data_IF_747971909220
#
_entry.id   IF_747971909220
#
_cell.length_a   1.000
_cell.length_b   1.000
_cell.length_c   1.000
_cell.angle_alpha   90.00
_cell.angle_beta   90.00
_cell.angle_gamma   90.00
#
_symmetry.space_group_name_H-M   'P 1'
#
loop_
_entity.id
_entity.type
_entity.pdbx_description
1 polymer ?
#
# COMPACT_ATOMS: atom_id res chain seq x y z
N UNK A 1 29.41 20.44 41.76
CA UNK A 1 28.26 21.34 41.16
C UNK A 1 29.01 21.95 39.84
N UNK A 2 28.22 21.42 38.71
CA UNK A 2 29.03 22.13 37.48
C UNK A 2 27.81 21.37 36.18
N UNK A 3 26.47 21.80 36.29
CA UNK A 3 26.05 21.13 35.14
C UNK A 3 26.40 22.19 33.81
N UNK A 4 26.99 21.39 32.38
CA UNK A 4 26.77 21.92 31.13
C UNK A 4 26.64 21.06 30.27
N UNK A 5 25.42 21.11 29.76
CA UNK A 5 24.84 20.71 28.39
C UNK A 5 25.33 20.69 26.93
N UNK A 6 25.04 19.43 26.56
CA UNK A 6 26.06 18.92 25.26
C UNK A 6 24.90 19.70 24.57
N UNK A 7 24.84 20.79 24.37
CA UNK A 7 24.52 21.54 23.02
C UNK A 7 24.73 20.85 21.53
N UNK A 8 24.13 19.94 20.96
CA UNK A 8 23.83 19.78 19.89
C UNK A 8 24.13 21.06 18.55
N UNK A 9 25.46 21.12 18.32
CA UNK A 9 26.04 22.44 17.65
C UNK A 9 25.43 21.55 16.09
N UNK A 10 24.41 21.94 15.48
CA UNK A 10 24.09 21.53 14.11
C UNK A 10 24.80 23.21 13.23
N UNK A 11 25.85 22.36 13.01
CA UNK A 11 26.65 23.24 12.12
C UNK A 11 26.05 22.81 10.69
N UNK A 12 25.26 24.11 9.84
CA UNK A 12 24.81 24.19 8.31
C UNK A 12 25.79 24.15 7.64
N UNK A 13 26.42 22.96 7.56
CA UNK A 13 27.18 22.42 5.82
C UNK A 13 26.72 22.33 5.27
N UNK A 14 26.58 22.12 3.97
CA UNK A 14 25.12 21.48 2.85
C UNK A 14 25.85 19.66 2.71
N UNK A 15 24.69 19.37 2.84
CA UNK A 15 24.77 17.43 2.74
C UNK A 15 25.57 17.10 1.92
N UNK A 16 26.73 16.51 2.58
CA UNK A 16 27.26 15.26 2.25
C UNK A 16 27.01 14.42 0.98
N UNK A 17 26.91 14.46 -0.13
CA UNK A 17 25.63 13.71 -1.14
C UNK A 17 26.72 12.39 -0.31
N UNK A 18 25.77 11.32 -0.14
CA UNK A 18 25.87 10.17 0.40
C UNK A 18 26.21 9.70 -1.61
N UNK A 19 26.81 8.80 -2.18
CA UNK A 19 27.79 7.68 -2.24
C UNK A 19 26.02 7.30 -3.88
N UNK A 20 26.34 7.42 -4.66
CA UNK A 20 24.74 7.18 -5.79
C UNK A 20 24.35 5.59 -5.52
N UNK A 21 24.56 5.09 -4.84
CA UNK A 21 23.78 3.38 -5.11
C UNK A 21 22.68 3.64 -3.71
N UNK A 22 22.60 4.14 -3.11
CA UNK A 22 21.72 4.24 -2.13
C UNK A 22 19.95 5.13 -2.13
N UNK A 23 19.59 5.35 -3.14
CA UNK A 23 18.20 6.59 -3.79
C UNK A 23 17.37 4.95 -4.29
N UNK A 24 17.19 4.02 -4.41
CA UNK A 24 16.69 2.86 -4.65
C UNK A 24 15.37 2.63 -4.17
N UNK A 25 15.07 3.20 -2.74
CA UNK A 25 13.92 2.45 -2.04
C UNK A 25 12.89 3.78 -2.12
N UNK A 26 12.07 3.77 -3.21
CA UNK A 26 11.00 4.94 -2.96
C UNK A 26 10.37 4.91 -1.53
N UNK A 27 10.05 4.26 -0.60
CA UNK A 27 9.32 4.52 0.71
C UNK A 27 10.71 5.80 1.54
N UNK A 28 11.92 5.19 1.33
CA UNK A 28 13.01 6.62 1.48
C UNK A 28 12.90 8.21 1.24
N UNK A 29 11.90 8.06 -0.04
CA UNK A 29 12.12 9.66 -0.45
C UNK A 29 11.25 10.38 0.63
N UNK A 30 10.34 10.24 0.93
CA UNK A 30 8.93 10.84 1.78
C UNK A 30 9.77 11.47 3.02
N UNK A 31 10.16 10.79 4.45
CA UNK A 31 11.03 11.84 5.33
C UNK A 31 12.18 12.14 4.71
N UNK A 32 13.05 11.60 3.81
CA UNK A 32 13.80 12.43 3.10
C UNK A 32 13.91 13.62 2.57
N UNK A 33 12.74 13.60 2.15
CA UNK A 33 11.84 14.98 1.73
C UNK A 33 12.14 16.52 2.62
N UNK A 34 11.42 15.49 3.65
CA UNK A 34 10.85 16.34 4.24
C UNK A 34 11.67 16.99 5.46
N UNK A 35 12.76 16.27 5.11
CA UNK A 35 14.40 16.86 5.58
C UNK A 35 15.06 17.72 5.66
N UNK A 36 15.10 17.83 3.81
CA UNK A 36 15.57 18.68 2.79
C UNK A 36 14.85 19.87 2.63
N UNK A 37 13.71 20.02 2.54
CA UNK A 37 12.44 21.11 2.41
C UNK A 37 12.98 22.17 3.40
N UNK A 38 12.25 21.36 4.63
CA UNK A 38 12.17 21.74 6.12
C UNK A 38 13.28 21.93 7.30
N UNK A 39 14.76 21.40 6.99
CA UNK A 39 15.81 21.55 7.36
C UNK A 39 16.11 22.98 7.91
N UNK A 40 16.02 24.24 6.97
CA UNK A 40 16.19 24.96 7.67
C UNK A 40 15.67 26.42 8.84
N UNK A 41 14.10 25.25 8.85
CA UNK A 41 13.42 25.89 10.36
C UNK A 41 13.44 25.14 11.37
N UNK A 42 13.75 25.48 12.52
CA UNK A 42 13.98 24.09 13.67
C UNK A 42 12.27 24.16 14.16
N UNK A 43 12.20 23.13 14.46
CA UNK A 43 10.83 22.42 14.91
C UNK A 43 9.73 22.29 13.92
N UNK A 44 9.92 23.07 13.05
CA UNK A 44 8.59 22.41 11.78
C UNK A 44 9.50 20.96 11.17
N UNK A 45 10.24 20.46 11.27
CA UNK A 45 10.49 18.90 11.33
C UNK A 45 9.92 18.17 11.75
N UNK A 46 10.47 18.04 13.26
CA UNK A 46 9.27 17.73 14.13
C UNK A 46 8.43 17.70 14.87
N UNK A 47 7.59 18.84 13.89
CA UNK A 47 6.07 19.03 13.82
C UNK A 47 5.60 17.52 12.68
N UNK A 48 6.26 17.76 11.55
CA UNK A 48 5.82 16.78 10.03
C UNK A 48 5.79 15.83 10.66
N UNK A 49 7.24 15.66 11.28
CA UNK A 49 7.00 13.86 11.98
C UNK A 49 5.92 13.52 13.51
N UNK A 50 5.76 13.98 14.32
CA UNK A 50 4.50 13.71 15.09
C UNK A 50 3.16 13.80 13.84
N UNK A 51 3.07 14.48 13.04
CA UNK A 51 1.97 14.75 12.46
C UNK A 51 1.81 13.31 11.63
N UNK A 52 2.57 12.61 10.84
CA UNK A 52 2.42 11.32 10.44
C UNK A 52 2.07 10.20 11.43
N UNK A 53 3.22 10.54 12.70
CA UNK A 53 2.56 9.54 14.02
C UNK A 53 1.50 9.53 14.31
N UNK A 54 1.37 10.49 14.37
CA UNK A 54 -0.23 11.05 14.97
C UNK A 54 -1.79 10.21 13.84
N UNK A 55 -1.24 10.26 12.95
CA UNK A 55 -2.05 9.78 11.46
C UNK A 55 -2.26 8.70 11.75
N UNK A 56 -1.13 8.10 12.05
CA UNK A 56 -0.85 6.61 11.54
C UNK A 56 -1.59 5.91 12.93
N UNK A 57 -1.65 6.70 14.13
CA UNK A 57 -1.73 6.01 15.77
C UNK A 57 -3.46 6.18 15.39
N UNK A 58 -3.89 7.42 14.88
CA UNK A 58 -5.64 7.63 14.96
C UNK A 58 -6.18 6.15 14.26
N UNK A 59 -5.42 5.97 12.67
CA UNK A 59 -5.83 5.14 12.28
C UNK A 59 -6.12 3.55 12.81
N UNK A 60 -4.62 3.74 13.53
CA UNK A 60 -4.72 2.12 14.37
C UNK A 60 -5.78 2.00 15.20
N UNK A 61 -6.05 3.07 16.18
CA UNK A 61 -6.55 3.06 16.94
C UNK A 61 -8.53 2.72 16.56
N UNK A 62 -8.61 3.51 15.59
CA UNK A 62 -9.79 3.47 15.10
C UNK A 62 -10.43 1.78 14.76
N UNK A 63 -9.15 1.17 13.88
CA UNK A 63 -9.44 -0.21 13.19
C UNK A 63 -9.45 -1.10 14.78
N UNK A 64 -8.34 -1.18 15.82
CA UNK A 64 -8.41 -2.43 16.96
C UNK A 64 -9.95 -1.73 17.44
N UNK A 65 -10.37 -0.40 17.44
CA UNK A 65 -11.67 -0.42 18.27
C UNK A 65 -12.80 -0.95 17.60
N UNK A 66 -12.92 -1.03 16.35
CA UNK A 66 -13.46 -1.44 15.32
C UNK A 66 -13.75 -2.82 16.07
N UNK A 67 -12.50 -3.28 15.80
CA UNK A 67 -12.41 -4.96 15.37
C UNK A 67 -12.61 -5.54 17.00
N UNK A 68 -12.42 -4.57 18.07
CA UNK A 68 -12.99 -4.88 18.86
C UNK A 68 -14.24 -5.13 19.37
N UNK A 69 -15.02 -3.82 19.07
CA UNK A 69 -16.22 -3.95 19.12
C UNK A 69 -17.02 -5.60 18.36
N UNK A 70 -16.87 -5.57 17.28
CA UNK A 70 -17.34 -6.37 16.24
C UNK A 70 -17.40 -7.76 16.53
N UNK A 71 -16.02 -8.07 17.49
CA UNK A 71 -15.44 -9.22 18.39
C UNK A 71 -16.41 -9.32 19.23
N UNK A 72 -16.71 -8.92 20.05
CA UNK A 72 -18.22 -8.55 21.31
C UNK A 72 -18.86 -9.33 20.37
N UNK A 73 -19.74 -8.16 19.48
CA UNK A 73 -20.86 -8.11 19.14
C UNK A 73 -21.57 -9.47 18.62
N UNK A 74 -20.23 -10.27 17.44
CA UNK A 74 -20.51 -10.75 16.60
C UNK A 74 -20.23 -12.52 17.44
N UNK A 75 -19.57 -12.62 18.26
CA UNK A 75 -19.26 -13.75 18.85
C UNK A 75 -19.69 -13.56 20.40
N UNK A 76 -18.78 -12.57 20.80
CA UNK A 76 -19.19 -12.65 22.73
C UNK A 76 -20.74 -12.65 23.13
N UNK A 77 -21.47 -11.84 22.39
CA UNK A 77 -22.77 -11.48 22.60
C UNK A 77 -23.55 -12.48 22.55
N UNK A 78 -23.81 -13.65 20.75
CA UNK A 78 -24.93 -14.31 21.21
C UNK A 78 -24.47 -15.79 22.20
N UNK A 79 -23.27 -15.73 22.46
CA UNK A 79 -22.52 -16.61 23.36
C UNK A 79 -23.15 -16.51 24.64
N UNK A 80 -23.42 -15.02 24.72
CA UNK A 80 -23.74 -14.62 26.63
C UNK A 80 -25.28 -14.05 26.81
N UNK A 81 -25.82 -14.36 25.91
CA UNK A 81 -27.42 -13.97 25.86
C UNK A 81 -27.91 -14.93 26.84
N UNK A 82 -27.21 -16.12 27.01
CA UNK A 82 -27.97 -17.29 27.95
C UNK A 82 -27.82 -16.55 29.76
N UNK A 83 -27.05 -15.64 29.65
CA UNK A 83 -26.63 -15.49 30.61
C UNK A 83 -26.54 -13.37 31.08
N UNK A 84 -27.83 -13.13 31.54
CA UNK A 84 -28.15 -11.56 31.86
C UNK A 84 -26.85 -10.78 32.28
N UNK A 85 -25.39 -10.52 31.37
CA UNK A 85 -24.62 -10.15 31.78
C UNK A 85 -24.04 -8.10 31.65
N UNK A 86 -23.70 -7.60 32.25
CA UNK A 86 -24.26 -6.02 32.79
C UNK A 86 -23.18 -5.07 31.74
N UNK A 87 -23.32 -3.92 31.10
CA UNK A 87 -22.78 -3.46 29.55
C UNK A 87 -21.56 -3.43 30.16
N UNK A 88 -21.32 -3.10 31.42
CA UNK A 88 -19.87 -2.36 31.81
C UNK A 88 -18.88 -3.70 32.04
N UNK A 89 -19.07 -4.78 31.94
CA UNK A 89 -18.29 -6.00 31.92
C UNK A 89 -18.15 -6.53 30.31
N UNK A 90 -19.34 -6.01 29.19
CA UNK A 90 -18.93 -6.00 27.94
C UNK A 90 -17.92 -5.10 27.92
N UNK A 91 -18.05 -3.97 28.06
CA UNK A 91 -17.15 -2.90 28.01
C UNK A 91 -15.74 -2.97 28.23
N UNK A 92 -15.43 -3.45 29.31
CA UNK A 92 -14.27 -3.92 29.97
C UNK A 92 -13.92 -5.71 29.04
N UNK A 93 -14.68 -6.47 28.83
CA UNK A 93 -13.94 -7.42 27.88
C UNK A 93 -13.74 -6.51 25.94
N UNK A 94 -14.45 -5.39 25.45
CA UNK A 94 -13.60 -4.91 24.66
C UNK A 94 -12.49 -4.54 24.72
N UNK A 95 -12.44 -3.40 25.88
CA UNK A 95 -11.09 -3.18 26.15
C UNK A 95 -9.67 -4.00 26.51
N UNK A 96 -10.19 -5.26 27.18
CA UNK A 96 -9.36 -6.11 27.14
C UNK A 96 -8.55 -6.63 25.81
N UNK A 97 -9.87 -6.86 24.67
CA UNK A 97 -9.54 -7.41 23.07
C UNK A 97 -8.97 -6.16 22.57
N UNK A 98 -9.22 -5.28 22.78
CA UNK A 98 -8.33 -3.97 22.46
C UNK A 98 -6.80 -4.38 22.65
N UNK A 99 -6.06 -4.35 23.97
CA UNK A 99 -4.93 -4.58 23.96
C UNK A 99 -4.36 -5.83 23.54
N UNK A 100 -5.13 -6.96 23.62
CA UNK A 100 -4.81 -7.89 22.65
C UNK A 100 -4.37 -7.86 21.48
N UNK A 101 -5.20 -7.09 20.83
CA UNK A 101 -4.95 -6.78 19.04
C UNK A 101 -3.69 -6.10 19.04
N UNK A 102 -3.33 -5.02 20.12
CA UNK A 102 -2.62 -4.32 19.30
C UNK A 102 -0.91 -5.39 19.61
N UNK A 103 -1.27 -6.24 20.86
CA UNK A 103 -0.37 -7.15 20.89
C UNK A 103 0.18 -8.08 19.91
N UNK A 104 -0.86 -8.02 19.04
CA UNK A 104 -0.54 -9.01 18.00
C UNK A 104 -0.23 -8.44 16.90
N UNK A 105 -0.79 -7.16 16.76
CA UNK A 105 0.09 -6.40 15.44
C UNK A 105 0.88 -6.09 15.53
N UNK A 106 1.74 -5.59 16.92
CA UNK A 106 3.49 -5.72 17.24
C UNK A 106 4.11 -6.65 16.82
N UNK A 107 3.63 -8.00 17.40
CA UNK A 107 4.13 -9.05 16.97
C UNK A 107 3.95 -9.75 15.16
N UNK A 108 3.19 -8.97 14.43
CA UNK A 108 2.94 -8.99 13.03
C UNK A 108 3.87 -7.94 11.96
N UNK A 109 4.39 -6.72 13.07
CA UNK A 109 4.82 -6.16 12.83
C UNK A 109 6.42 -6.88 12.74
N UNK A 110 6.89 -7.40 13.57
CA UNK A 110 8.12 -8.37 13.53
C UNK A 110 8.38 -9.07 12.55
N UNK A 111 7.34 -9.80 12.05
CA UNK A 111 7.27 -10.94 10.89
C UNK A 111 7.19 -10.24 9.68
N UNK A 112 6.40 -8.94 9.87
CA UNK A 112 6.66 -7.64 8.32
C UNK A 112 8.06 -7.52 7.84
N UNK A 113 8.61 -7.03 8.96
CA UNK A 113 10.27 -6.88 8.80
C UNK A 113 10.98 -7.61 7.82
N UNK A 114 10.67 -9.31 7.88
CA UNK A 114 11.06 -9.97 6.52
C UNK A 114 10.72 -9.78 5.62
N UNK A 115 9.58 -9.50 4.75
CA UNK A 115 9.00 -9.00 3.59
C UNK A 115 9.53 -7.89 2.85
N UNK A 116 10.15 -8.65 1.51
CA UNK A 116 10.58 -7.67 1.13
C UNK A 116 10.14 -6.48 0.33
N UNK A 117 8.47 -6.45 0.07
CA UNK A 117 7.83 -5.82 -0.42
C UNK A 117 5.92 -5.71 0.17
N UNK A 118 6.27 -4.95 1.95
CA UNK A 118 5.29 -4.78 2.55
C UNK A 118 3.74 -4.22 2.26
N UNK A 119 4.13 -3.45 0.90
CA UNK A 119 3.11 -2.07 0.60
C UNK A 119 2.20 -2.37 -0.13
N UNK A 120 3.00 -3.66 -0.79
CA UNK A 120 2.38 -4.59 -2.20
C UNK A 120 1.44 -5.67 -1.48
N UNK A 121 2.29 -6.03 -0.50
CA UNK A 121 1.29 -7.45 0.53
C UNK A 121 -0.09 -6.80 0.95
N UNK A 122 0.32 -5.64 1.55
CA UNK A 122 -0.75 -4.95 2.55
C UNK A 122 -1.55 -4.37 1.87
N UNK A 123 -1.62 -4.39 0.09
CA UNK A 123 -2.69 -3.61 -0.84
C UNK A 123 -3.29 -4.90 -1.31
N UNK A 124 -2.45 -6.01 -1.25
CA UNK A 124 -3.24 -7.73 -1.80
C UNK A 124 -4.60 -7.90 -0.54
N UNK A 125 -4.37 -8.31 1.00
CA UNK A 125 -4.17 -8.65 1.44
C UNK A 125 -5.69 -7.53 2.09
N UNK A 126 -5.65 -6.71 1.92
CA UNK A 126 -6.57 -5.36 2.20
C UNK A 126 -7.75 -5.44 1.20
N UNK A 127 -7.28 -5.38 -0.15
CA UNK A 127 -7.92 -5.97 -1.14
C UNK A 127 -9.20 -7.02 -1.33
N UNK A 128 -8.25 -8.18 -1.22
CA UNK A 128 -8.45 -9.69 -1.09
C UNK A 128 -9.70 -9.85 -0.41
N UNK A 129 -9.45 -8.98 0.96
CA UNK A 129 -11.45 -8.95 1.70
C UNK A 129 -12.03 -7.95 1.25
N UNK A 130 -11.62 -6.32 1.03
CA UNK A 130 -12.51 -5.02 0.52
C UNK A 130 -13.09 -5.35 -0.38
N UNK A 131 -12.44 -5.80 -1.86
CA UNK A 131 -13.52 -5.75 -2.83
C UNK A 131 -14.54 -6.84 -3.18
N UNK A 132 -14.48 -7.95 -2.65
CA UNK A 132 -15.55 -8.91 -2.65
C UNK A 132 -17.20 -8.66 -1.62
N UNK A 133 -16.47 -7.50 -0.87
CA UNK A 133 -17.34 -6.94 0.40
C UNK A 133 -18.17 -6.14 -1.03
N UNK A 134 -17.39 -5.21 -1.73
CA UNK A 134 -17.81 -3.69 -1.88
C UNK A 134 -18.61 -4.01 -2.44
N UNK A 135 -18.20 -5.72 -3.51
CA UNK A 135 -19.20 -5.84 -4.75
C UNK A 135 -20.59 -6.34 -4.25
N UNK A 136 -20.47 -7.44 -3.08
CA UNK A 136 -21.96 -7.28 -2.69
C UNK A 136 -22.92 -6.81 -2.10
N UNK A 137 -22.18 -5.32 -1.26
CA UNK A 137 -22.67 -4.57 -1.22
C UNK A 137 -23.55 -3.60 -2.08
N UNK A 138 -22.93 -3.19 -3.30
CA UNK A 138 -23.43 -2.94 -4.45
C UNK A 138 -24.63 -3.73 -4.96
N UNK A 139 -24.32 -4.99 -4.75
CA UNK A 139 -24.88 -6.10 -5.51
C UNK A 139 -27.01 -5.80 -4.73
N UNK A 140 -26.24 -5.90 -3.48
CA UNK A 140 -27.53 -5.65 -2.60
C UNK A 140 -28.09 -3.87 -2.69
N UNK A 141 -27.16 -2.95 -2.75
CA UNK A 141 -27.71 -1.62 -2.92
C UNK A 141 -28.18 -1.05 -4.27
N UNK A 142 -28.12 -1.80 -5.31
CA UNK A 142 -28.58 -1.86 -7.20
C UNK A 142 -29.98 -2.97 -7.30
N UNK A 143 -30.01 -3.91 -6.60
CA UNK A 143 -30.95 -4.92 -6.84
C UNK A 143 -31.64 -5.40 -6.09
N UNK A 144 -33.08 -5.62 -5.82
CA UNK A 144 -33.97 -5.85 -5.13
C UNK A 144 -34.09 -7.59 -5.29
N UNK A 145 -33.80 -7.97 -5.99
CA UNK A 145 -33.90 -9.51 -6.65
C UNK A 145 -32.42 -10.40 -5.76
N UNK A 146 -31.55 -9.82 -5.06
CA UNK A 146 -30.57 -10.13 -4.32
C UNK A 146 -30.98 -10.86 -3.26
N UNK A 147 -30.20 -12.65 -3.51
CA UNK A 147 -31.08 -13.45 -2.57
C UNK A 147 -30.10 -13.84 -1.66
N UNK A 148 -30.06 -14.75 -0.70
CA UNK A 148 -28.90 -15.09 0.55
C UNK A 148 -27.86 -16.23 -0.34
N UNK A 149 -28.15 -16.96 -0.71
CA UNK A 149 -26.79 -18.02 -1.12
C UNK A 149 -26.40 -17.46 -2.63
N UNK A 150 -27.01 -17.14 -3.22
CA UNK A 150 -26.42 -16.27 -4.51
C UNK A 150 -25.73 -15.19 -4.15
N UNK A 151 -25.57 -14.49 -3.32
CA UNK A 151 -24.92 -13.32 -2.79
C UNK A 151 -23.85 -13.98 -1.91
N UNK A 152 -23.85 -15.03 -1.29
CA UNK A 152 -22.13 -16.19 -0.56
C UNK A 152 -21.90 -16.70 -1.48
N UNK A 153 -22.65 -17.23 -3.00
CA UNK A 153 -21.55 -17.47 -4.04
C UNK A 153 -20.65 -16.94 -4.92
N UNK A 154 -21.52 -15.51 -4.61
CA UNK A 154 -20.67 -14.24 -5.08
C UNK A 154 -19.64 -14.16 -4.65
N UNK A 155 -19.59 -13.82 -2.89
CA UNK A 155 -18.16 -13.25 -2.39
C UNK A 155 -17.72 -14.38 -2.46
N UNK A 156 -17.77 -15.36 -2.60
CA UNK A 156 -16.73 -16.78 -2.46
C UNK A 156 -15.96 -16.88 -3.87
N UNK A 157 -16.33 -16.61 -4.76
CA UNK A 157 -15.94 -16.79 -6.46
C UNK A 157 -15.27 -15.65 -6.80
N UNK A 158 -15.62 -14.22 -6.12
CA UNK A 158 -14.96 -13.20 -5.98
C UNK A 158 -13.76 -13.13 -5.30
N UNK A 159 -13.83 -13.60 -4.34
CA UNK A 159 -12.63 -14.10 -3.11
C UNK A 159 -11.83 -15.03 -3.76
N UNK A 160 -12.49 -16.15 -4.63
CA UNK A 160 -11.48 -16.77 -4.68
C UNK A 160 -10.19 -16.71 -6.15
N UNK A 161 -11.08 -15.71 -6.54
CA UNK A 161 -10.68 -15.20 -7.80
C UNK A 161 -9.31 -14.27 -7.58
N UNK A 162 -9.55 -13.23 -6.69
CA UNK A 162 -9.01 -12.11 -6.43
C UNK A 162 -7.77 -13.08 -5.20
N UNK A 163 -7.85 -14.02 -4.76
CA UNK A 163 -6.81 -14.53 -4.01
C UNK A 163 -5.66 -14.96 -5.17
N UNK A 164 -6.44 -15.89 -6.31
CA UNK A 164 -5.50 -16.41 -7.18
C UNK A 164 -4.58 -15.45 -7.86
N UNK A 165 -4.96 -14.24 -7.92
CA UNK A 165 -4.76 -13.29 -9.38
C UNK A 165 -3.69 -12.54 -8.28
N UNK A 166 -3.95 -11.97 -7.31
CA UNK A 166 -3.06 -12.02 -6.04
C UNK A 166 -2.03 -12.34 -5.40
N UNK A 167 -1.86 -13.52 -4.88
CA UNK A 167 -1.18 -13.88 -4.96
C UNK A 167 -0.34 -14.98 -5.85
N UNK A 168 -0.78 -14.71 -7.21
CA UNK A 168 0.02 -15.19 -8.34
C UNK A 168 0.34 -14.26 -8.62
N UNK A 169 0.16 -12.62 -8.60
CA UNK A 169 1.08 -11.55 -9.48
C UNK A 169 2.15 -11.16 -8.01
N UNK A 170 1.95 -11.66 -7.00
CA UNK A 170 2.78 -11.79 -5.43
C UNK A 170 4.00 -12.77 -5.55
N UNK A 171 3.51 -13.75 -6.40
CA UNK A 171 4.97 -14.75 -6.56
C UNK A 171 5.39 -14.68 -8.10
N UNK A 172 4.96 -14.18 -8.72
CA UNK A 172 5.02 -14.06 -10.12
C UNK A 172 6.41 -12.68 -10.50
N UNK A 173 6.07 -11.40 -9.61
CA UNK A 173 6.89 -10.71 -9.74
C UNK A 173 7.13 -9.73 -11.21
N UNK A 174 5.79 -9.44 -11.73
CA UNK A 174 5.51 -8.90 -13.10
C UNK A 174 6.90 -7.45 -13.01
N UNK A 175 7.91 -7.47 -13.72
CA UNK A 175 8.88 -6.49 -13.62
C UNK A 175 8.51 -5.47 -14.17
N UNK A 176 8.04 -4.52 -12.81
CA UNK A 176 7.42 -3.44 -13.85
C UNK A 176 8.84 -2.38 -14.34
N UNK A 177 9.09 -2.45 -15.44
CA UNK A 177 10.17 -1.79 -15.93
C UNK A 177 10.34 -0.44 -15.46
N UNK A 178 10.75 0.20 -14.05
CA UNK A 178 10.84 1.48 -13.82
C UNK A 178 11.40 2.34 -14.72
N UNK A 179 10.80 3.63 -15.03
CA UNK A 179 11.77 4.23 -15.51
C UNK A 179 13.28 4.81 -15.32
N UNK A 180 13.85 5.10 -16.05
CA UNK A 180 15.28 4.83 -15.55
C UNK A 180 15.25 7.19 -15.27
N UNK A 181 15.33 6.38 -13.59
CA UNK A 181 15.41 7.80 -12.60
C UNK A 181 16.84 9.00 -12.51
N UNK A 182 18.04 8.63 -13.59
CA UNK A 182 18.60 8.82 -14.32
C UNK A 182 18.93 10.43 -14.39
N UNK A 183 19.27 11.31 -14.18
CA UNK A 183 19.72 12.77 -14.76
C UNK A 183 21.29 13.17 -15.06
N UNK A 184 21.44 11.97 -14.51
CA UNK A 184 22.98 11.68 -15.06
C UNK A 184 22.89 12.18 -16.51
N UNK A 185 23.74 13.48 -16.49
CA UNK A 185 23.73 13.97 -18.02
C UNK A 185 22.82 15.40 -18.30
N UNK A 186 22.37 15.56 -17.31
CA UNK A 186 21.20 16.92 -17.67
C UNK A 186 21.92 18.33 -17.18
N UNK A 187 23.14 18.69 -18.10
CA UNK A 187 23.48 19.91 -17.89
C UNK A 187 22.46 20.88 -18.25
N UNK A 188 21.67 21.41 -17.99
CA UNK A 188 21.43 23.02 -18.10
C UNK A 188 22.51 24.15 -18.48
N UNK A 189 22.60 24.16 -19.54
CA UNK A 189 23.61 24.94 -19.76
C UNK A 189 23.19 26.11 -19.83
N UNK A 190 23.13 27.17 -19.06
CA UNK A 190 22.23 28.63 -18.84
C UNK A 190 23.46 28.97 -20.37
N UNK A 191 23.34 29.35 -21.42
CA UNK A 191 23.48 29.79 -22.25
C UNK A 191 22.60 30.71 -23.18
N UNK A 192 22.07 32.02 -22.61
CA UNK A 192 21.71 33.09 -23.07
C UNK A 192 21.72 33.13 -24.66
N UNK A 193 21.83 32.26 -25.17
CA UNK A 193 21.73 32.65 -26.93
C UNK A 193 20.99 32.07 -27.86
N UNK A 194 19.75 32.61 -28.30
CA UNK A 194 18.64 32.71 -29.21
C UNK A 194 19.24 31.29 -30.49
N UNK A 195 18.11 30.56 -30.25
CA UNK A 195 17.52 29.45 -31.14
C UNK A 195 17.86 30.46 -32.98
N UNK A 196 19.26 30.55 -33.25
CA UNK A 196 19.24 30.31 -34.70
C UNK A 196 19.31 29.01 -34.66
N UNK A 197 17.64 28.41 -35.50
CA UNK A 197 17.84 27.57 -36.81
C UNK A 197 18.97 28.13 -38.03
N UNK A 198 20.30 27.29 -38.28
CA UNK A 198 20.38 27.57 -39.43
C UNK A 198 21.08 25.79 -39.86
N UNK A 199 20.31 25.53 -40.47
CA UNK A 199 20.44 23.97 -41.61
C UNK A 199 22.24 23.81 -42.10
N UNK A 200 22.35 22.75 -41.93
CA UNK A 200 23.41 22.36 -42.73
C UNK A 200 23.77 21.49 -41.40
N UNK A 201 23.31 19.77 -42.58
CA UNK A 201 23.38 18.11 -42.68
C UNK A 201 24.94 18.31 -42.63
N UNK A 202 25.32 17.37 -41.20
CA UNK A 202 26.63 16.78 -40.94
C UNK A 202 26.19 15.16 -40.05
N UNK A 203 26.23 14.09 -41.14
CA UNK A 203 27.00 12.74 -41.01
C UNK A 203 26.45 12.41 -38.89
N UNK A 204 24.98 12.20 -39.17
CA UNK A 204 24.93 11.10 -37.75
C UNK A 204 25.34 10.06 -38.16
N UNK A 205 26.52 9.29 -37.51
CA UNK A 205 27.15 8.09 -37.27
C UNK A 205 26.18 6.92 -36.50
N UNK A 206 25.36 5.91 -37.18
CA UNK A 206 24.59 5.14 -36.55
C UNK A 206 25.11 4.40 -35.75
N UNK A 207 24.87 4.66 -34.60
CA UNK A 207 24.87 3.23 -33.55
C UNK A 207 23.24 2.67 -33.89
N UNK A 208 23.02 1.92 -34.33
CA UNK A 208 22.19 1.11 -34.24
C UNK A 208 22.80 -0.39 -33.80
N UNK A 209 22.59 -0.35 -32.43
CA UNK A 209 22.34 -1.31 -31.74
C UNK A 209 22.29 -1.22 -30.00
N UNK A 210 20.59 -1.60 -29.86
CA UNK A 210 20.62 -2.09 -28.94
C UNK A 210 21.72 -3.22 -27.78
N UNK A 211 22.11 -3.12 -26.73
CA UNK A 211 22.78 -4.26 -26.55
C UNK A 211 21.64 -5.29 -25.98
N UNK A 212 21.57 -6.23 -26.89
CA UNK A 212 21.28 -7.36 -26.48
C UNK A 212 21.58 -8.12 -25.26
N UNK A 213 20.87 -8.78 -24.29
CA UNK A 213 20.84 -10.03 -23.62
C UNK A 213 22.45 -9.99 -22.43
N UNK A 214 21.71 -9.60 -21.13
CA UNK A 214 21.69 -10.56 -20.15
C UNK A 214 20.74 -11.22 -19.86
N UNK A 215 21.01 -12.65 -20.50
CA UNK A 215 19.43 -13.57 -20.04
C UNK A 215 19.21 -13.49 -18.84
N UNK A 216 17.55 -13.00 -18.60
CA UNK A 216 16.65 -13.47 -17.49
C UNK A 216 15.37 -13.92 -18.41
N UNK A 217 15.24 -15.45 -18.44
CA UNK A 217 14.26 -15.98 -18.56
C UNK A 217 12.92 -15.13 -18.65
N UNK A 218 12.69 -15.04 -19.84
CA UNK A 218 11.34 -14.39 -19.94
C UNK A 218 10.40 -15.24 -19.95
N UNK A 219 10.19 -15.69 -18.44
CA UNK A 219 9.36 -16.53 -17.93
C UNK A 219 7.98 -15.94 -18.91
N UNK A 220 7.36 -17.25 -19.38
CA UNK A 220 6.45 -16.93 -20.14
C UNK A 220 5.03 -16.52 -19.32
N UNK A 221 4.94 -15.76 -18.60
CA UNK A 221 3.97 -15.17 -18.01
C UNK A 221 2.74 -14.66 -18.20
N UNK A 222 1.72 -15.58 -17.62
CA UNK A 222 0.38 -15.83 -18.43
C UNK A 222 -0.29 -14.18 -18.37
N UNK A 223 -0.84 -13.26 -19.34
CA UNK A 223 -1.11 -12.30 -19.76
C UNK A 223 -1.76 -11.45 -18.70
N UNK A 224 -2.72 -12.29 -18.24
CA UNK A 224 -3.46 -11.70 -16.67
C UNK A 224 -2.06 -10.87 -15.79
N UNK A 225 -1.17 -11.35 -15.45
CA UNK A 225 -0.67 -10.69 -14.77
C UNK A 225 0.56 -9.69 -15.34
N UNK A 226 0.61 -9.43 -16.51
CA UNK A 226 1.27 -8.00 -17.37
C UNK A 226 -0.15 -7.07 -16.97
N UNK A 227 -1.46 -7.20 -16.84
CA UNK A 227 -1.99 -6.23 -16.13
C UNK A 227 -1.54 -5.07 -15.35
N UNK A 228 -2.12 -4.01 -14.89
CA UNK A 228 -1.35 -2.94 -13.75
C UNK A 228 -2.46 -3.54 -12.82
N UNK A 229 -1.93 -3.49 -10.84
CA UNK A 229 -2.27 -4.24 -9.81
C UNK A 229 -3.13 -3.75 -9.67
N UNK A 230 -3.36 -2.22 -10.18
CA UNK A 230 -5.06 -1.41 -9.73
C UNK A 230 -6.18 -1.88 -10.76
N UNK A 231 -5.92 -2.67 -11.55
CA UNK A 231 -7.41 -2.81 -12.46
C UNK A 231 -7.77 -4.24 -11.78
N UNK A 232 -7.09 -5.02 -11.09
CA UNK A 232 -7.28 -6.56 -10.03
C UNK A 232 -8.60 -6.30 -9.44
N UNK A 233 -8.47 -5.13 -8.74
CA UNK A 233 -9.18 -5.40 -7.85
C UNK A 233 -10.55 -4.96 -8.50
N UNK A 234 -10.77 -4.30 -9.69
CA UNK A 234 -11.85 -3.67 -10.22
C UNK A 234 -12.95 -5.16 -11.11
N UNK A 235 -11.73 -5.77 -11.68
CA UNK A 235 -12.23 -7.06 -12.24
C UNK A 235 -12.62 -7.68 -11.18
N UNK A 236 -12.26 -8.09 -10.29
CA UNK A 236 -12.82 -9.05 -9.19
C UNK A 236 -14.45 -8.44 -8.37
N UNK A 237 -14.71 -7.34 -8.25
CA UNK A 237 -15.47 -6.77 -7.77
C UNK A 237 -16.76 -7.07 -8.68
N UNK A 238 -16.43 -6.69 -9.94
CA UNK A 238 -17.54 -6.64 -10.96
C UNK A 238 -17.95 -8.16 -11.45
N UNK A 239 -17.05 -9.30 -11.20
CA UNK A 239 -17.01 -11.11 -11.38
C UNK A 239 -17.90 -10.99 -10.34
N UNK A 240 -17.48 -10.88 -8.59
CA UNK A 240 -18.49 -10.63 -7.66
C UNK A 240 -19.97 -10.33 -8.20
N UNK A 241 -20.29 -8.95 -8.34
CA UNK A 241 -21.29 -8.40 -8.59
C UNK A 241 -22.56 -9.27 -9.82
N UNK A 242 -21.43 -10.07 -11.04
CA UNK A 242 -22.59 -10.71 -11.96
C UNK A 242 -22.42 -12.16 -11.81
N UNK A 243 -21.98 -13.07 -10.93
CA UNK A 243 -21.75 -14.20 -10.32
C UNK A 243 -23.03 -13.80 -9.33
N UNK A 244 -23.07 -13.18 -8.32
CA UNK A 244 -23.53 -12.97 -7.36
C UNK A 244 -24.96 -12.74 -7.69
N UNK A 245 -25.01 -11.96 -8.45
CA UNK A 245 -26.15 -11.75 -9.43
C UNK A 245 -27.02 -13.02 -10.21
N UNK A 246 -26.18 -13.08 -10.92
CA UNK A 246 -26.69 -14.45 -11.41
C UNK A 246 -27.09 -15.73 -11.09
N UNK A 247 -26.50 -15.91 -9.93
CA UNK A 247 -26.76 -16.68 -8.61
C UNK A 247 -27.81 -16.81 -7.92
N UNK A 248 -28.26 -15.65 -7.88
CA UNK A 248 -29.66 -14.49 -7.41
C UNK A 248 -30.70 -15.16 -8.06
N UNK A 249 -30.65 -14.47 -9.07
CA UNK A 249 -31.68 -15.32 -10.38
C UNK A 249 -31.67 -16.22 -10.39
N UNK A 250 -30.75 -17.52 -10.40
CA UNK A 250 -31.13 -18.75 -10.81
C UNK A 250 -31.90 -19.57 -9.39
N UNK A 251 -31.68 -19.45 -8.12
CA UNK A 251 -32.02 -19.50 -7.09
C UNK A 251 -33.47 -18.64 -6.48
#
# INVERSE_FOLDING_TARGET
MGCRGCMISIQGGPPKQPSTEHWTSLKRLMPYGILYIFGNIPGLTGLCIAGVFSASLGSLSSAVNALSNITVEDFIKPFCISKNISDTWMTFIAKLLAVGYICLILLMALVASKFRGVLEATNIVVGMVGVPILGIYLLGMFTTTANEPGTLIGLLTGLGMYAWAGFGAYITKPSIATLPRSTAGCHIESNTEFFNISTEATTIESVTEAPHLIGVEENDICPIYKWSYMWLPLFSAVVTLIVGYLASCFL
#
